data_IF_972279681846
#
_entry.id   IF_972279681846
#
_cell.length_a   1.000
_cell.length_b   1.000
_cell.length_c   1.000
_cell.angle_alpha   90.00
_cell.angle_beta   90.00
_cell.angle_gamma   90.00
#
_symmetry.space_group_name_H-M   'P 1'
#
loop_
_entity.id
_entity.type
_entity.pdbx_description
1 polymer ?
#
# COMPACT_ATOMS: atom_id res chain seq x y z
N UNK A 1 -4.15 14.95 16.83
CA UNK A 1 -3.71 15.81 17.01
C UNK A 1 -1.97 15.55 17.56
N UNK A 2 -0.81 15.53 16.79
CA UNK A 2 0.25 15.70 17.76
C UNK A 2 0.58 17.09 18.73
N UNK A 3 0.38 16.81 20.19
CA UNK A 3 0.69 17.95 20.83
C UNK A 3 1.46 18.20 21.16
N UNK A 4 3.23 16.99 20.70
CA UNK A 4 4.18 17.56 20.96
C UNK A 4 4.89 18.39 19.84
N UNK A 5 4.57 17.59 18.64
CA UNK A 5 4.81 18.82 17.40
C UNK A 5 3.87 19.92 17.28
N UNK A 6 3.32 20.33 18.36
CA UNK A 6 2.60 21.22 18.13
C UNK A 6 3.37 22.14 19.20
N UNK A 7 3.78 21.81 20.46
CA UNK A 7 4.58 22.57 21.56
C UNK A 7 5.93 23.00 20.99
N UNK A 8 6.44 21.84 19.76
CA UNK A 8 7.91 22.36 19.23
C UNK A 8 7.64 23.01 18.30
N UNK A 9 6.67 23.74 17.70
CA UNK A 9 6.87 24.34 16.81
C UNK A 9 6.31 25.54 17.19
N UNK A 10 5.43 26.26 17.93
CA UNK A 10 5.50 27.11 19.05
C UNK A 10 6.58 27.63 19.98
N UNK A 11 7.40 27.12 20.30
CA UNK A 11 8.62 27.23 21.36
C UNK A 11 9.90 27.09 20.25
N UNK A 12 9.42 27.20 19.08
CA UNK A 12 11.05 27.57 17.66
C UNK A 12 10.28 28.69 17.75
N UNK A 13 8.98 28.93 17.12
CA UNK A 13 8.73 30.33 16.92
C UNK A 13 8.64 31.62 18.30
N UNK A 14 8.32 31.05 19.42
CA UNK A 14 8.33 32.15 20.37
C UNK A 14 8.74 30.92 21.60
N UNK A 15 9.95 31.27 22.08
CA UNK A 15 10.52 30.58 22.95
C UNK A 15 10.19 31.21 24.22
N UNK A 16 9.23 32.78 24.57
CA UNK A 16 9.12 33.34 25.12
C UNK A 16 7.71 33.18 25.90
N UNK A 17 6.51 32.87 25.11
CA UNK A 17 5.20 32.72 25.31
C UNK A 17 4.84 31.21 25.94
N UNK A 18 5.60 31.11 26.82
CA UNK A 18 5.32 29.38 27.41
C UNK A 18 3.52 29.16 28.23
N UNK A 19 3.13 30.44 28.56
CA UNK A 19 1.88 30.75 29.63
C UNK A 19 1.24 31.06 28.15
N UNK A 20 1.24 31.46 26.76
CA UNK A 20 0.27 31.64 25.87
C UNK A 20 0.21 30.03 25.20
N UNK A 21 1.50 29.23 25.14
CA UNK A 21 1.06 28.10 24.61
C UNK A 21 0.82 26.91 25.87
N UNK A 22 0.96 27.02 26.84
CA UNK A 22 0.02 26.32 28.17
C UNK A 22 -1.61 26.14 27.39
N UNK A 23 -2.36 27.85 27.78
CA UNK A 23 -3.51 27.78 27.34
C UNK A 23 -4.24 27.68 26.14
N UNK A 24 -3.28 27.54 24.89
CA UNK A 24 -3.73 26.81 23.92
C UNK A 24 -3.38 25.28 23.80
N UNK A 25 -2.46 24.46 24.16
CA UNK A 25 -2.63 23.26 24.61
C UNK A 25 -3.57 22.71 25.69
N UNK A 26 -3.81 23.12 26.57
CA UNK A 26 -5.52 23.17 27.20
C UNK A 26 -6.63 23.23 26.25
N UNK A 27 -7.14 24.38 25.79
CA UNK A 27 -7.49 24.19 24.91
C UNK A 27 -7.72 22.92 23.83
N UNK A 28 -6.87 22.57 23.19
CA UNK A 28 -6.94 21.33 22.03
C UNK A 28 -6.84 20.35 22.51
N UNK A 29 -6.49 19.89 24.13
CA UNK A 29 -6.38 18.94 24.53
C UNK A 29 -8.00 18.81 25.48
N UNK A 30 -8.86 19.69 25.91
CA UNK A 30 -10.07 19.79 26.14
C UNK A 30 -11.22 19.72 24.58
N UNK A 31 -10.86 20.19 23.45
CA UNK A 31 -11.56 19.85 22.49
C UNK A 31 -11.42 18.41 22.23
N UNK A 32 -11.04 17.82 22.68
CA UNK A 32 -10.79 15.77 22.65
C UNK A 32 -11.17 14.86 23.57
N UNK A 33 -10.66 15.30 24.22
CA UNK A 33 -10.41 14.41 25.91
C UNK A 33 -11.46 15.21 26.91
N UNK A 34 -12.15 13.95 26.94
CA UNK A 34 -13.23 14.35 28.28
C UNK A 34 -12.40 14.33 29.78
N UNK A 35 -11.60 15.28 30.03
CA UNK A 35 -10.99 15.52 31.35
C UNK A 35 -11.12 17.13 32.13
N UNK A 36 -10.71 16.89 33.82
CA UNK A 36 -10.85 18.08 33.93
C UNK A 36 -9.92 19.38 33.74
N UNK A 37 -10.19 20.62 33.70
CA UNK A 37 -9.56 21.90 33.12
C UNK A 37 -7.96 21.58 34.06
N UNK A 38 -8.03 21.28 35.38
CA UNK A 38 -6.78 21.27 35.74
C UNK A 38 -6.04 20.01 35.69
N UNK A 39 -6.70 18.87 35.10
CA UNK A 39 -5.74 17.43 34.47
C UNK A 39 -5.38 18.40 33.21
N UNK A 40 -6.18 19.01 32.57
CA UNK A 40 -5.37 19.05 31.12
C UNK A 40 -3.91 20.43 31.07
N UNK A 41 -4.13 21.36 32.17
CA UNK A 41 -2.89 22.02 32.75
C UNK A 41 -2.12 21.11 33.06
N UNK A 42 -1.57 19.85 33.57
CA UNK A 42 -0.70 19.11 34.37
C UNK A 42 -0.49 18.61 33.35
N UNK A 43 -1.04 18.28 31.85
CA UNK A 43 -0.71 17.02 30.78
C UNK A 43 0.03 18.72 29.81
N UNK A 44 -0.86 19.50 29.48
CA UNK A 44 0.00 20.85 29.11
C UNK A 44 1.09 20.89 29.18
N UNK A 45 2.03 21.69 30.52
CA UNK A 45 2.58 21.72 31.59
C UNK A 45 4.03 20.67 31.43
N UNK A 46 3.46 19.38 31.30
CA UNK A 46 4.27 18.37 30.90
C UNK A 46 4.66 17.95 29.67
N UNK A 47 3.86 18.01 28.55
CA UNK A 47 4.14 18.28 27.21
C UNK A 47 4.87 19.53 26.41
N UNK A 48 5.10 20.49 27.42
CA UNK A 48 5.85 21.64 27.30
C UNK A 48 7.25 21.03 27.79
N UNK A 49 7.32 20.78 29.16
CA UNK A 49 8.41 19.95 29.67
C UNK A 49 9.71 19.33 28.84
N UNK A 50 8.71 17.96 28.34
CA UNK A 50 9.06 17.13 26.91
C UNK A 50 9.32 17.76 26.22
N UNK A 51 8.81 18.31 25.34
CA UNK A 51 8.95 19.62 24.29
C UNK A 51 9.96 19.97 24.26
N UNK A 52 10.63 20.65 25.29
CA UNK A 52 11.57 21.55 25.52
C UNK A 52 13.33 20.94 25.91
N UNK A 53 12.80 19.47 26.68
CA UNK A 53 13.97 19.13 26.54
C UNK A 53 14.27 18.11 25.59
N UNK A 54 13.84 17.89 24.90
CA UNK A 54 14.00 17.49 23.41
C UNK A 54 14.21 17.98 22.12
N UNK A 55 13.93 19.72 22.28
CA UNK A 55 13.79 20.67 21.43
C UNK A 55 15.42 20.80 20.30
N UNK A 56 16.25 20.76 20.80
CA UNK A 56 17.46 21.14 20.46
C UNK A 56 18.91 20.42 20.84
N UNK A 57 18.15 18.62 20.97
CA UNK A 57 19.14 18.06 21.14
C UNK A 57 20.54 17.67 20.03
N UNK A 58 21.95 17.32 20.60
CA UNK A 58 23.03 17.49 19.97
C UNK A 58 23.55 15.97 20.05
N UNK A 59 23.78 15.48 18.63
CA UNK A 59 24.08 14.28 18.26
C UNK A 59 23.68 13.85 17.10
N UNK A 60 24.94 13.03 16.74
CA UNK A 60 24.48 12.47 14.91
C UNK A 60 23.47 11.43 14.80
N UNK A 61 22.83 10.79 16.28
CA UNK A 61 22.39 9.63 16.28
C UNK A 61 20.99 10.62 16.38
N UNK A 62 20.71 11.48 17.27
CA UNK A 62 19.69 11.87 17.79
C UNK A 62 19.20 12.73 16.92
N UNK A 63 19.70 13.76 16.22
CA UNK A 63 18.95 14.68 15.09
C UNK A 63 18.77 13.88 14.06
N UNK A 64 17.41 14.11 13.52
CA UNK A 64 16.39 13.82 12.71
C UNK A 64 17.18 14.55 10.55
N UNK A 65 16.87 13.30 9.85
CA UNK A 65 17.61 13.95 8.90
C UNK A 65 16.06 14.33 8.07
N UNK A 66 15.97 15.86 7.64
CA UNK A 66 15.27 16.88 7.42
C UNK A 66 15.31 16.93 5.44
N UNK A 67 14.58 16.40 4.65
CA UNK A 67 14.34 16.71 3.76
C UNK A 67 14.08 18.46 3.09
N UNK A 68 12.81 18.44 4.20
CA UNK A 68 11.85 19.95 4.24
C UNK A 68 11.16 19.71 3.05
N UNK A 69 10.59 18.32 2.59
CA UNK A 69 9.19 17.94 1.55
C UNK A 69 8.54 17.08 2.41
N UNK A 70 7.48 17.39 2.31
CA UNK A 70 6.08 16.78 2.93
C UNK A 70 5.81 14.89 2.07
N UNK A 71 5.24 14.30 2.66
CA UNK A 71 4.84 13.40 1.63
C UNK A 71 3.87 13.41 0.87
N UNK A 72 2.56 14.60 1.50
CA UNK A 72 1.66 14.92 1.20
C UNK A 72 2.08 15.86 -0.36
N UNK A 73 2.90 16.43 -0.59
CA UNK A 73 3.71 17.45 -1.56
C UNK A 73 4.23 16.43 -2.51
N UNK A 74 5.15 15.53 -2.03
CA UNK A 74 5.69 15.05 -2.87
C UNK A 74 4.98 13.64 -3.42
N UNK A 75 3.74 13.54 -3.02
CA UNK A 75 2.72 12.24 -3.28
C UNK A 75 3.27 11.00 -2.52
N UNK A 76 3.67 11.34 -1.92
CA UNK A 76 4.49 9.21 -1.26
C UNK A 76 3.44 8.39 -0.82
N UNK A 77 2.88 7.45 -0.94
CA UNK A 77 1.85 6.36 -0.56
C UNK A 77 0.07 6.64 -1.39
N UNK A 78 0.73 6.98 -2.83
CA UNK A 78 -0.29 7.61 -3.45
C UNK A 78 0.05 6.97 -5.05
N UNK A 79 1.04 5.50 -4.75
CA UNK A 79 1.45 5.28 -6.28
C UNK A 79 1.85 5.71 -7.77
N UNK A 80 2.35 7.52 -7.52
CA UNK A 80 2.49 8.12 -8.37
C UNK A 80 3.58 8.25 -8.31
N UNK A 81 4.65 9.00 -8.99
CA UNK A 81 5.81 9.43 -9.67
C UNK A 81 7.00 9.82 -8.51
N UNK A 82 6.26 10.35 -7.43
CA UNK A 82 6.78 10.92 -6.46
C UNK A 82 6.74 9.34 -5.11
N UNK A 83 5.86 8.80 -5.22
CA UNK A 83 6.04 7.33 -4.83
C UNK A 83 7.41 6.24 -4.77
N UNK A 84 6.98 6.42 -6.04
CA UNK A 84 7.75 5.15 -6.71
C UNK A 84 9.47 5.78 -6.68
N UNK A 85 9.55 7.01 -6.67
CA UNK A 85 10.54 7.67 -6.24
C UNK A 85 11.76 7.43 -4.75
N UNK A 86 10.83 7.59 -3.77
CA UNK A 86 11.07 7.81 -2.62
C UNK A 86 11.14 6.22 -2.24
N UNK A 87 10.60 5.19 -2.94
CA UNK A 87 10.99 3.57 -2.93
C UNK A 87 11.98 3.49 -3.45
N UNK A 88 12.36 3.86 -4.63
CA UNK A 88 13.95 3.31 -5.28
C UNK A 88 14.79 4.05 -4.20
N UNK A 89 14.65 5.08 -3.74
CA UNK A 89 15.90 5.80 -2.40
C UNK A 89 15.46 4.93 -1.15
N UNK A 90 14.72 4.35 -0.87
CA UNK A 90 14.50 3.66 0.24
C UNK A 90 15.82 1.96 -0.42
N UNK A 91 15.72 1.77 -1.29
CA UNK A 91 16.25 0.76 -1.82
C UNK A 91 17.85 0.96 -2.05
N UNK A 92 18.07 2.14 -1.93
CA UNK A 92 19.40 2.78 -2.03
C UNK A 92 20.20 3.07 -0.12
N UNK A 93 18.77 3.50 0.53
CA UNK A 93 18.99 3.34 1.80
C UNK A 93 19.17 2.27 2.85
N UNK A 94 18.80 0.70 2.11
CA UNK A 94 19.04 -0.24 2.93
C UNK A 94 20.20 -1.15 1.94
N UNK A 95 20.54 -1.01 0.79
CA UNK A 95 21.75 -1.16 0.39
C UNK A 95 21.79 -2.71 -0.26
N UNK A 96 22.76 -3.46 -0.86
CA UNK A 96 22.91 -4.80 -1.02
C UNK A 96 22.17 -6.07 0.05
N UNK A 97 21.43 -6.74 -0.48
CA UNK A 97 20.97 -7.64 0.59
C UNK A 97 21.74 -9.21 -0.05
N UNK A 98 21.34 -9.93 0.96
CA UNK A 98 21.60 -11.86 0.51
C UNK A 98 20.01 -12.09 -0.41
N UNK A 99 19.17 -11.62 -0.12
CA UNK A 99 17.64 -11.99 -0.79
C UNK A 99 17.75 -12.02 -2.36
N UNK A 100 16.61 -12.92 -3.03
CA UNK A 100 16.90 -13.05 -4.60
C UNK A 100 16.11 -12.41 -4.93
N UNK A 101 14.94 -11.79 -4.01
CA UNK A 101 14.24 -10.47 -4.83
C UNK A 101 14.17 -9.83 -3.61
N UNK A 102 14.57 -8.21 -3.73
CA UNK A 102 14.92 -7.44 -2.68
C UNK A 102 14.14 -5.75 -3.28
N UNK A 103 14.19 -5.08 -2.30
CA UNK A 103 13.64 -3.98 -2.00
C UNK A 103 14.29 -3.11 -3.46
N UNK A 104 15.55 -3.51 -3.96
CA UNK A 104 15.71 -2.77 -5.78
C UNK A 104 14.99 -2.54 -6.73
N UNK A 105 14.39 -4.32 -6.72
CA UNK A 105 13.74 -4.57 -7.56
C UNK A 105 12.13 -4.00 -8.03
N UNK A 106 11.86 -3.93 -6.66
CA UNK A 106 10.33 -3.11 -6.81
C UNK A 106 9.43 -4.10 -6.77
N UNK A 107 9.64 -4.99 -6.41
CA UNK A 107 8.35 -6.15 -6.41
C UNK A 107 7.55 -6.07 -5.10
N UNK A 108 6.56 -7.05 -5.18
CA UNK A 108 5.73 -7.00 -4.60
C UNK A 108 6.08 -7.34 -3.25
N UNK A 109 6.80 -8.73 -2.97
CA UNK A 109 7.84 -9.21 -2.15
C UNK A 109 8.98 -9.23 -1.82
N UNK A 110 9.56 -9.77 -0.73
CA UNK A 110 11.02 -9.87 -0.55
C UNK A 110 10.74 -11.66 -0.93
N UNK A 111 12.14 -11.96 -1.35
CA UNK A 111 12.45 -13.41 -1.48
C UNK A 111 13.40 -13.70 -1.29
N UNK A 112 13.67 -14.99 -0.24
CA UNK A 112 14.61 -15.74 0.09
C UNK A 112 15.04 -17.23 -0.06
N UNK A 113 15.78 -17.77 -0.32
CA UNK A 113 16.34 -18.98 -1.25
C UNK A 113 16.24 -20.31 0.79
N UNK A 114 15.75 -20.72 0.60
CA UNK A 114 15.46 -22.40 1.29
C UNK A 114 15.48 -23.41 1.02
N UNK A 115 16.86 -23.99 0.94
CA UNK A 115 17.08 -25.50 0.42
C UNK A 115 16.95 -25.08 -1.16
N UNK A 116 15.75 -25.82 -1.76
CA UNK A 116 15.22 -25.94 -3.08
C UNK A 116 14.29 -24.98 -3.18
N UNK A 117 13.57 -24.17 -2.41
CA UNK A 117 12.31 -23.35 -2.01
C UNK A 117 12.96 -21.84 -2.19
N UNK A 118 12.18 -21.22 -2.14
CA UNK A 118 11.76 -19.94 -2.52
C UNK A 118 11.27 -19.69 -0.82
N UNK A 119 11.05 -19.01 0.20
CA UNK A 119 10.39 -17.90 0.88
C UNK A 119 9.90 -16.68 0.52
N UNK A 120 8.65 -16.49 0.46
CA UNK A 120 7.89 -15.18 0.22
C UNK A 120 8.08 -14.45 1.34
N UNK A 121 7.97 -13.49 1.49
CA UNK A 121 7.62 -12.13 2.74
C UNK A 121 7.30 -10.83 1.99
N UNK A 122 6.02 -10.10 2.69
CA UNK A 122 5.73 -9.27 2.47
C UNK A 122 4.99 -8.68 3.68
N UNK A 123 4.73 -7.29 3.49
CA UNK A 123 4.25 -6.65 4.46
C UNK A 123 3.18 -5.52 4.01
N UNK A 124 1.67 -5.06 4.14
CA UNK A 124 0.89 -4.58 3.96
C UNK A 124 0.66 -3.41 4.51
N UNK A 125 0.19 -2.51 4.66
CA UNK A 125 -0.36 -1.19 5.58
C UNK A 125 -1.69 -0.76 5.37
N UNK A 126 -2.39 -1.11 6.32
CA UNK A 126 -3.91 -0.66 6.18
C UNK A 126 -4.32 0.29 5.45
N UNK A 127 -5.49 0.64 4.65
CA UNK A 127 -5.97 1.69 3.92
C UNK A 127 -5.69 2.85 4.61
N UNK A 128 -5.40 3.55 4.84
CA UNK A 128 -5.61 4.56 5.46
C UNK A 128 -6.91 5.27 5.95
N UNK A 129 -7.86 5.59 5.03
CA UNK A 129 -9.02 6.18 5.21
C UNK A 129 -10.28 5.19 5.78
N UNK A 130 -9.60 3.67 6.07
CA UNK A 130 -10.16 3.21 6.64
C UNK A 130 -10.35 3.08 8.28
N UNK A 131 -9.98 4.07 9.07
CA UNK A 131 -9.49 3.72 10.72
C UNK A 131 -11.22 3.82 11.33
N UNK A 132 -12.08 4.25 10.65
CA UNK A 132 -12.96 4.45 11.25
C UNK A 132 -14.04 3.21 10.99
N UNK A 133 -13.71 2.17 9.64
CA UNK A 133 -14.26 1.11 9.32
C UNK A 133 -13.20 -0.15 9.78
N UNK A 134 -13.03 -0.63 11.66
CA UNK A 134 -12.09 -1.48 11.73
C UNK A 134 -11.95 -2.78 11.05
N UNK A 135 -13.38 -3.31 11.04
CA UNK A 135 -13.06 -4.75 10.45
C UNK A 135 -13.10 -4.39 8.39
N UNK A 136 -13.39 -4.06 8.26
CA UNK A 136 -12.74 -3.90 6.75
C UNK A 136 -11.52 -2.99 6.34
N UNK A 137 -11.47 -2.20 7.41
CA UNK A 137 -9.99 -2.43 7.66
C UNK A 137 -9.33 -3.75 7.56
N UNK A 138 -9.41 -4.87 8.41
CA UNK A 138 -8.52 -5.35 8.76
C UNK A 138 -8.96 -6.72 7.83
N UNK A 139 -10.21 -6.75 6.80
CA UNK A 139 -10.47 -7.63 6.03
C UNK A 139 -9.95 -7.51 4.66
N UNK A 140 -9.35 -5.97 4.43
CA UNK A 140 -8.90 -5.52 2.67
C UNK A 140 -7.57 -6.02 3.41
N UNK A 141 -6.66 -5.16 3.92
CA UNK A 141 -5.05 -5.49 4.38
C UNK A 141 -4.77 -6.90 4.37
N UNK A 142 -5.36 -8.26 5.43
CA UNK A 142 -5.14 -9.34 4.98
C UNK A 142 -5.18 -9.89 3.94
N UNK A 143 -6.21 -9.64 3.06
CA UNK A 143 -6.20 -10.12 1.58
C UNK A 143 -5.14 -9.34 0.74
N UNK A 144 -4.94 -8.34 0.64
CA UNK A 144 -3.83 -7.51 -0.04
C UNK A 144 -2.58 -8.39 0.46
N UNK A 145 -2.17 -8.58 1.90
CA UNK A 145 -1.17 -9.08 2.07
C UNK A 145 -0.98 -10.29 1.28
N UNK A 146 -2.15 -11.32 1.64
CA UNK A 146 -2.11 -12.20 0.67
C UNK A 146 -2.06 -12.54 -0.45
N UNK A 147 -2.74 -11.39 -1.13
CA UNK A 147 -2.55 -11.78 -2.88
C UNK A 147 -0.91 -11.14 -3.58
N UNK A 148 -0.29 -10.78 -2.50
CA UNK A 148 1.29 -10.39 -2.87
C UNK A 148 2.07 -11.59 -2.65
N UNK A 149 1.79 -12.75 -1.96
CA UNK A 149 2.01 -13.75 -1.59
C UNK A 149 1.66 -14.72 -2.37
N UNK A 150 0.52 -14.66 -3.33
CA UNK A 150 -0.37 -15.17 -3.83
C UNK A 150 0.73 -15.28 -5.80
N UNK A 151 1.08 -13.68 -5.44
CA UNK A 151 0.90 -13.53 -6.89
C UNK A 151 2.39 -13.30 -7.57
N UNK A 152 3.45 -13.93 -5.86
CA UNK A 152 4.79 -14.62 -6.67
C UNK A 152 4.95 -15.88 -6.93
N UNK A 153 3.64 -16.19 -6.69
CA UNK A 153 3.02 -18.06 -7.28
C UNK A 153 3.68 -18.75 -6.02
N UNK A 154 3.45 -18.49 -4.69
CA UNK A 154 3.80 -18.87 -3.47
C UNK A 154 2.25 -19.16 -2.90
N UNK A 155 2.30 -20.28 -1.73
CA UNK A 155 1.32 -21.11 -1.22
C UNK A 155 1.62 -20.29 0.33
N UNK A 156 0.40 -19.14 0.80
CA UNK A 156 1.12 -18.94 1.87
C UNK A 156 0.68 -19.73 3.20
N UNK A 157 1.12 -19.41 4.33
CA UNK A 157 1.68 -20.11 5.33
C UNK A 157 1.01 -19.49 6.44
N UNK A 158 1.39 -18.57 6.80
CA UNK A 158 1.39 -17.60 8.09
C UNK A 158 0.78 -16.18 8.14
N UNK A 159 0.05 -15.11 8.64
CA UNK A 159 -0.21 -14.17 8.72
C UNK A 159 0.45 -13.52 9.94
N UNK A 160 1.24 -12.84 10.03
CA UNK A 160 1.24 -11.18 11.12
C UNK A 160 0.49 -10.02 10.95
N UNK A 161 0.39 -9.78 12.38
CA UNK A 161 -0.81 -8.21 12.53
C UNK A 161 0.27 -7.17 13.39
N UNK A 162 0.63 -6.18 12.93
CA UNK A 162 0.86 -4.78 14.03
C UNK A 162 -0.15 -3.47 13.57
N UNK A 163 -0.78 -3.30 14.71
CA UNK A 163 -1.74 -2.67 14.74
C UNK A 163 -1.68 -1.45 16.06
N UNK A 164 -1.67 -0.06 15.22
CA UNK A 164 -1.87 0.91 16.44
C UNK A 164 -2.81 1.80 16.59
N UNK A 165 -3.87 1.81 17.32
CA UNK A 165 -4.47 2.97 18.42
C UNK A 165 -4.19 4.43 18.51
N UNK A 166 -4.97 5.18 18.10
CA UNK A 166 -4.46 6.55 18.80
C UNK A 166 -4.77 6.55 20.45
N UNK A 167 -4.60 7.55 21.23
CA UNK A 167 -4.80 7.45 22.80
C UNK A 167 -6.02 7.51 23.07
N UNK A 168 -7.23 8.25 22.22
CA UNK A 168 -8.52 8.13 22.49
C UNK A 168 -9.45 7.33 21.96
N UNK A 169 -8.67 6.20 20.74
CA UNK A 169 -9.16 5.43 20.16
C UNK A 169 -9.84 4.25 21.02
N UNK A 170 -11.05 3.72 20.87
CA UNK A 170 -11.81 2.49 21.45
C UNK A 170 -10.85 1.23 21.24
N UNK A 171 -10.48 0.62 22.02
CA UNK A 171 -9.56 -0.20 21.87
C UNK A 171 -10.90 -0.98 21.22
N UNK A 172 -12.02 -1.56 21.34
CA UNK A 172 -12.83 -2.52 20.64
C UNK A 172 -12.49 -2.29 18.80
N UNK A 173 -12.09 -1.22 18.51
CA UNK A 173 -11.10 -0.97 17.14
C UNK A 173 -10.44 -2.16 16.95
N UNK A 174 -8.97 -2.64 17.83
CA UNK A 174 -8.67 -3.70 17.89
C UNK A 174 -9.41 -5.02 17.51
N UNK A 175 -10.18 -5.24 18.07
CA UNK A 175 -10.83 -6.78 18.21
C UNK A 175 -11.70 -6.62 17.20
N UNK A 176 -12.20 -5.76 16.10
CA UNK A 176 -12.87 -5.31 15.27
C UNK A 176 -11.86 -5.70 13.91
N UNK A 177 -11.02 -4.87 13.79
CA UNK A 177 -10.15 -4.76 13.05
C UNK A 177 -9.38 -6.55 12.76
N UNK A 178 -9.37 -7.54 13.80
CA UNK A 178 -8.79 -8.75 14.19
C UNK A 178 -9.70 -9.31 13.40
N UNK A 179 -11.49 -8.97 13.89
CA UNK A 179 -12.15 -9.99 12.97
C UNK A 179 -12.19 -10.33 12.16
N UNK A 180 -12.06 -8.68 11.06
CA UNK A 180 -11.49 -8.55 9.95
C UNK A 180 -10.49 -9.53 9.34
N UNK A 181 -9.40 -9.65 9.61
CA UNK A 181 -8.62 -9.98 9.45
C UNK A 181 -9.13 -11.53 9.41
N UNK A 182 -9.22 -12.40 10.84
CA UNK A 182 -9.69 -13.56 10.86
C UNK A 182 -10.09 -13.93 9.97
N UNK A 183 -11.53 -13.15 9.45
CA UNK A 183 -12.50 -13.55 8.24
C UNK A 183 -12.16 -14.50 7.45
N UNK A 184 -10.79 -13.50 6.72
CA UNK A 184 -9.76 -13.86 5.82
C UNK A 184 -9.39 -15.25 5.57
N UNK A 185 -8.54 -15.02 7.30
CA UNK A 185 -7.76 -16.23 7.71
C UNK A 185 -8.75 -17.79 7.93
N UNK A 186 -10.37 -17.40 8.13
CA UNK A 186 -11.45 -19.11 8.56
C UNK A 186 -11.40 -19.12 6.55
N UNK A 187 -11.88 -18.14 5.99
CA UNK A 187 -12.26 -18.49 4.73
C UNK A 187 -10.97 -19.17 3.45
N UNK A 188 -9.69 -18.79 3.54
CA UNK A 188 -8.47 -19.27 2.71
C UNK A 188 -7.92 -20.14 3.99
N UNK A 189 -8.38 -20.98 5.21
CA UNK A 189 -6.81 -21.69 6.10
C UNK A 189 -6.06 -20.96 6.39
N UNK A 190 -5.27 -20.09 6.07
CA UNK A 190 -4.41 -19.53 6.58
C UNK A 190 -3.86 -18.73 7.70
N UNK A 191 -3.55 -19.26 8.68
CA UNK A 191 -3.30 -18.80 10.04
C UNK A 191 -2.64 -17.10 10.30
N UNK A 192 -3.45 -16.86 11.14
CA UNK A 192 -3.15 -15.16 11.87
C UNK A 192 -2.40 -15.63 13.04
N UNK A 193 -0.90 -15.74 13.07
CA UNK A 193 -0.29 -16.33 14.33
C UNK A 193 0.22 -15.71 15.50
N UNK A 194 0.48 -14.35 15.06
CA UNK A 194 1.34 -13.57 15.63
C UNK A 194 0.84 -11.62 15.35
N UNK A 195 0.97 -11.33 16.34
CA UNK A 195 1.04 -9.50 16.54
C UNK A 195 1.55 -8.81 17.61
N UNK A 196 1.70 -7.41 17.47
CA UNK A 196 1.33 -6.35 18.31
C UNK A 196 0.73 -5.47 18.21
N UNK A 197 0.68 -4.67 19.08
CA UNK A 197 -0.42 -3.56 19.86
C UNK A 197 0.49 -2.20 20.26
N UNK A 198 0.06 -1.25 19.86
CA UNK A 198 0.81 -0.05 19.96
C UNK A 198 -0.02 1.28 20.05
N UNK A 199 -0.02 2.30 21.13
CA UNK A 199 -0.88 3.77 21.14
C UNK A 199 0.42 4.38 19.52
N UNK A 200 -0.55 5.53 19.00
CA UNK A 200 0.02 6.18 17.87
C UNK A 200 0.94 7.17 18.69
N UNK A 201 1.74 7.40 18.64
CA UNK A 201 2.72 8.40 19.42
C UNK A 201 2.18 8.11 21.29
N UNK A 202 2.14 7.35 21.87
CA UNK A 202 1.72 7.28 23.10
C UNK A 202 0.37 8.29 23.54
N UNK A 203 0.98 8.95 24.35
CA UNK A 203 -0.04 10.11 24.95
C UNK A 203 0.00 11.33 24.44
N UNK A 204 1.02 11.77 23.26
CA UNK A 204 1.34 12.65 22.29
C UNK A 204 0.40 12.97 21.32
N UNK A 205 -0.06 11.68 20.99
CA UNK A 205 -1.32 11.47 19.80
C UNK A 205 -2.58 11.55 20.20
N UNK A 206 -3.22 12.81 20.77
CA UNK A 206 -4.62 12.50 20.74
C UNK A 206 -5.56 12.92 19.93
N UNK A 207 -6.39 11.90 19.63
CA UNK A 207 -7.55 11.47 18.99
C UNK A 207 -7.70 10.13 18.69
N UNK A 208 -9.03 9.52 18.04
CA UNK A 208 -8.63 8.07 17.42
C UNK A 208 -8.62 7.22 16.28
N UNK A 209 -7.48 7.99 15.33
CA UNK A 209 -6.87 7.00 14.36
C UNK A 209 -6.05 5.79 14.78
N UNK A 210 -6.51 4.96 13.99
CA UNK A 210 -5.78 4.10 13.64
C UNK A 210 -5.28 3.84 12.75
N UNK A 211 -4.00 2.89 12.61
CA UNK A 211 -2.75 2.53 11.48
C UNK A 211 -2.42 1.16 11.67
N UNK A 212 -1.85 0.62 11.15
CA UNK A 212 -0.89 -0.49 11.25
C UNK A 212 -0.90 -1.57 9.95
N UNK A 213 -0.49 -2.60 9.94
CA UNK A 213 -0.14 -3.27 8.83
C UNK A 213 -0.76 -4.93 8.84
N UNK A 214 -0.75 -5.40 7.81
CA UNK A 214 -0.60 -6.97 8.01
C UNK A 214 0.53 -7.63 6.95
N UNK A 215 0.97 -8.58 7.83
CA UNK A 215 2.49 -9.25 7.28
C UNK A 215 2.18 -10.67 6.52
N UNK A 216 2.29 -11.32 5.65
CA UNK A 216 1.71 -12.65 5.01
C UNK A 216 3.99 -13.33 4.91
N UNK A 217 3.60 -14.97 4.88
CA UNK A 217 4.56 -15.50 4.57
C UNK A 217 4.20 -16.67 3.74
N UNK A 218 4.64 -17.12 2.37
CA UNK A 218 4.26 -18.29 1.82
C UNK A 218 5.75 -18.91 1.07
N UNK A 219 5.50 -20.03 0.71
CA UNK A 219 6.88 -21.67 0.55
C UNK A 219 6.20 -21.26 -1.52
N UNK A 220 7.24 -21.20 -2.07
CA UNK A 220 7.47 -21.84 -3.71
C UNK A 220 8.44 -22.06 -4.16
N UNK A 221 8.41 -23.11 -5.07
CA UNK A 221 9.47 -23.70 -6.34
C UNK A 221 9.20 -23.13 -7.49
N UNK A 222 8.53 -22.28 -7.38
CA UNK A 222 8.66 -21.65 -8.66
C UNK A 222 7.88 -20.18 -9.04
N UNK A 223 9.05 -19.09 -8.69
CA UNK A 223 8.67 -17.40 -8.86
C UNK A 223 7.69 -16.78 -10.35
N UNK A 224 6.98 -16.30 -9.86
CA UNK A 224 6.02 -15.89 -10.96
C UNK A 224 6.29 -14.28 -11.24
N UNK A 225 7.03 -13.43 -11.08
CA UNK A 225 7.66 -11.90 -10.56
C UNK A 225 7.62 -11.60 -12.18
N UNK A 226 7.06 -10.17 -11.74
CA UNK A 226 7.10 -9.44 -13.08
C UNK A 226 7.85 -9.49 -14.39
N UNK A 227 9.25 -9.22 -14.36
CA UNK A 227 10.09 -9.67 -15.03
C UNK A 227 10.00 -10.85 -16.01
N UNK A 228 9.59 -12.12 -15.82
CA UNK A 228 9.24 -13.15 -16.70
C UNK A 228 8.33 -12.78 -17.61
N UNK A 229 7.72 -11.72 -18.05
CA UNK A 229 6.87 -11.77 -19.18
C UNK A 229 7.02 -11.89 -20.35
N UNK A 230 6.73 -11.88 -21.76
CA UNK A 230 7.63 -12.64 -22.28
C UNK A 230 7.06 -12.11 -24.00
N UNK A 231 7.22 -11.68 -24.92
CA UNK A 231 6.42 -11.54 -26.67
C UNK A 231 5.91 -13.23 -26.79
N UNK A 232 4.35 -12.45 -27.04
CA UNK A 232 3.66 -13.91 -27.69
C UNK A 232 2.95 -14.37 -26.71
N UNK A 233 3.22 -14.08 -25.02
CA UNK A 233 2.41 -14.20 -24.28
C UNK A 233 1.27 -13.78 -24.26
N UNK A 234 -0.28 -13.99 -23.88
CA UNK A 234 -1.01 -13.43 -23.61
C UNK A 234 -1.89 -13.12 -22.08
N UNK A 235 -2.20 -12.11 -22.39
CA UNK A 235 -2.72 -11.43 -20.56
C UNK A 235 -4.21 -11.71 -20.53
N UNK A 236 -4.58 -12.32 -19.01
CA UNK A 236 -5.38 -13.20 -18.40
C UNK A 236 -5.89 -11.82 -17.55
N UNK A 237 -7.57 -11.66 -17.53
CA UNK A 237 -7.43 -10.93 -16.14
C UNK A 237 -9.17 -11.76 -15.55
N UNK A 238 -9.04 -11.65 -13.67
CA UNK A 238 -10.05 -11.91 -13.33
C UNK A 238 -10.72 -11.00 -13.41
N UNK A 239 -12.40 -11.56 -12.80
CA UNK A 239 -13.43 -10.71 -12.18
C UNK A 239 -12.37 -9.64 -10.89
N UNK A 240 -13.34 -8.57 -10.84
CA UNK A 240 -12.27 -7.46 -9.62
C UNK A 240 -13.86 -6.63 -9.36
N UNK A 241 -13.36 -6.02 -8.09
CA UNK A 241 -14.79 -5.77 -7.32
C UNK A 241 -14.10 -4.72 -6.53
N UNK A 242 -12.59 -4.84 -6.38
CA UNK A 242 -11.81 -4.07 -5.50
C UNK A 242 -11.74 -4.36 -4.37
N UNK A 243 -10.84 -3.40 -3.03
CA UNK A 243 -10.79 -3.54 -2.02
C UNK A 243 -10.67 -2.04 -1.28
N UNK A 244 -10.02 -1.58 -0.50
CA UNK A 244 -10.03 -0.49 0.60
C UNK A 244 -10.09 0.45 -0.38
N UNK A 245 -9.47 0.79 -1.51
CA UNK A 245 -10.00 1.49 -2.49
C UNK A 245 -10.96 2.04 -2.87
N UNK A 246 -11.82 0.96 -3.32
CA UNK A 246 -13.35 1.10 -3.71
C UNK A 246 -14.24 1.31 -2.68
N UNK A 247 -13.90 0.49 -1.60
CA UNK A 247 -15.27 0.57 0.03
C UNK A 247 -14.74 2.05 0.60
N UNK A 248 -13.62 2.80 0.37
CA UNK A 248 -13.72 3.88 1.03
C UNK A 248 -14.14 5.02 0.25
N UNK A 249 -14.38 4.89 -1.39
CA UNK A 249 -15.35 5.46 -2.51
C UNK A 249 -16.76 5.48 -2.06
N UNK A 250 -17.01 4.49 -1.84
CA UNK A 250 -18.49 3.78 -1.90
C UNK A 250 -18.83 4.37 0.28
N UNK A 251 -17.61 4.34 0.88
CA UNK A 251 -18.71 4.78 2.17
C UNK A 251 -18.47 6.85 2.16
N UNK A 252 -17.18 7.47 1.25
CA UNK A 252 -17.09 8.60 1.14
C UNK A 252 -18.37 9.66 0.15
N UNK A 253 -18.88 8.66 -0.22
CA UNK A 253 -20.22 8.88 -1.61
C UNK A 253 -21.63 8.70 -1.00
N UNK A 254 -21.31 8.09 -0.03
CA UNK A 254 -23.01 7.57 0.94
C UNK A 254 -23.27 6.51 -0.11
N UNK A 255 -22.46 5.08 -0.84
CA UNK A 255 -22.92 4.21 -1.65
C UNK A 255 -22.64 2.76 -1.43
N UNK A 256 -23.30 2.88 0.03
CA UNK A 256 -23.10 1.87 1.10
C UNK A 256 -23.14 0.44 0.37
N UNK A 257 -24.10 0.55 -0.37
CA UNK A 257 -24.52 -1.07 -0.78
C UNK A 257 -22.80 -2.09 -2.05
N UNK A 258 -22.33 -0.78 -2.20
CA UNK A 258 -21.26 -1.27 -3.37
C UNK A 258 -19.68 -1.70 -2.08
N UNK A 259 -19.67 -1.34 -1.02
CA UNK A 259 -19.26 -2.04 -0.34
C UNK A 259 -18.95 -3.45 0.10
N UNK A 260 -20.59 -4.16 0.08
CA UNK A 260 -20.67 -6.03 0.02
C UNK A 260 -20.28 -6.26 -0.86
N UNK A 261 -19.71 -5.79 -1.74
CA UNK A 261 -19.09 -6.12 -3.36
C UNK A 261 -17.76 -6.36 -2.91
N UNK A 262 -17.13 -5.49 -2.37
CA UNK A 262 -15.57 -5.32 -1.65
C UNK A 262 -15.18 -6.82 -1.04
N UNK A 263 -16.47 -7.33 -0.29
CA UNK A 263 -16.12 -8.14 1.08
C UNK A 263 -15.99 -9.71 0.24
N UNK A 264 -14.99 -9.54 -0.56
CA UNK A 264 -15.15 -11.26 -1.24
C UNK A 264 -12.91 -11.96 -1.25
N UNK A 265 -12.95 -12.74 -1.38
CA UNK A 265 -11.93 -13.24 -1.57
C UNK A 265 -11.30 -14.36 -3.25
N UNK A 266 -12.30 -13.95 -4.03
CA UNK A 266 -12.21 -14.45 -5.53
C UNK A 266 -10.71 -14.02 -5.82
N UNK A 267 -9.85 -13.14 -5.81
CA UNK A 267 -8.77 -12.98 -6.48
C UNK A 267 -8.20 -14.89 -5.85
N UNK A 268 -7.96 -14.80 -4.10
CA UNK A 268 -7.29 -15.79 -3.44
C UNK A 268 -7.97 -17.41 -4.16
N UNK A 269 -9.01 -17.24 -4.07
CA UNK A 269 -9.66 -18.31 -4.88
C UNK A 269 -9.10 -18.66 -6.05
N UNK A 270 -9.16 -17.57 -7.18
CA UNK A 270 -8.44 -17.89 -8.12
C UNK A 270 -6.75 -18.31 -8.03
N UNK A 271 -6.22 -17.64 -7.67
CA UNK A 271 -4.74 -18.15 -7.48
C UNK A 271 -4.86 -19.24 -6.76
N UNK A 272 -5.40 -19.80 -5.71
CA UNK A 272 -5.55 -21.31 -5.19
C UNK A 272 -5.85 -22.39 -6.32
N UNK A 273 -6.71 -22.33 -6.76
CA UNK A 273 -7.20 -22.84 -7.99
C UNK A 273 -5.69 -23.23 -9.39
N UNK A 274 -4.89 -22.25 -9.57
CA UNK A 274 -4.31 -22.41 -10.07
C UNK A 274 -2.26 -22.96 -9.42
N UNK A 275 -2.55 -22.96 -8.40
CA UNK A 275 -1.64 -23.35 -7.25
C UNK A 275 -1.97 -25.19 -7.19
N UNK A 276 -3.26 -25.17 -7.05
CA UNK A 276 -3.65 -26.70 -6.74
C UNK A 276 -3.10 -27.58 -7.94
N UNK A 277 -3.51 -26.91 -9.36
CA UNK A 277 -3.51 -27.33 -10.77
C UNK A 277 -2.36 -27.09 -10.89
N UNK A 278 -1.30 -26.83 -10.55
CA UNK A 278 0.26 -26.54 -10.85
C UNK A 278 0.77 -25.71 -12.34
N UNK A 279 -0.45 -25.20 -12.57
CA UNK A 279 -0.38 -24.20 -13.90
C UNK A 279 0.04 -23.34 -13.31
N UNK A 280 0.72 -22.43 -12.18
CA UNK A 280 1.18 -21.41 -11.65
C UNK A 280 2.87 -21.62 -12.01
N UNK A 281 3.68 -23.35 -12.67
CA UNK A 281 4.54 -23.45 -12.70
C UNK A 281 4.42 -22.97 -14.18
N UNK A 282 3.90 -22.70 -15.37
CA UNK A 282 3.31 -22.73 -16.50
C UNK A 282 3.53 -21.00 -16.63
N UNK A 283 2.31 -19.90 -15.74
CA UNK A 283 2.73 -18.39 -16.37
C UNK A 283 4.15 -18.44 -15.97
N UNK A 284 4.03 -17.42 -17.02
CA UNK A 284 5.50 -16.70 -16.64
C UNK A 284 4.91 -15.18 -15.70
N UNK A 285 4.38 -14.90 -15.68
CA UNK A 285 3.93 -13.52 -14.50
C UNK A 285 2.78 -13.82 -14.15
N UNK A 286 2.62 -13.69 -12.55
CA UNK A 286 0.87 -13.06 -11.82
C UNK A 286 1.26 -11.67 -11.06
N UNK A 287 0.26 -10.89 -10.95
CA UNK A 287 0.38 -9.92 -10.09
C UNK A 287 -1.36 -9.72 -10.27
N UNK A 288 -1.43 -8.61 -8.65
CA UNK A 288 -2.94 -7.77 -8.60
C UNK A 288 -2.68 -6.56 -9.13
N UNK A 289 -4.12 -6.82 -9.27
CA UNK A 289 -4.46 -5.28 -9.98
C UNK A 289 -4.62 -4.18 -8.64
N UNK A 290 -3.32 -3.03 -8.32
CA UNK A 290 -3.58 -2.50 -7.03
C UNK A 290 -3.72 -1.09 -7.28
N UNK A 291 -3.46 -0.44 -6.16
CA UNK A 291 -3.68 1.63 -6.54
C UNK A 291 -2.69 1.78 -8.14
N UNK A 292 -3.67 2.51 -8.40
CA UNK A 292 -2.70 2.62 -9.89
C UNK A 292 -3.17 2.24 -10.96
N UNK A 293 -4.11 0.95 -10.83
CA UNK A 293 -4.55 0.02 -11.50
C UNK A 293 -3.83 -0.57 -12.59
N UNK A 294 -4.45 -0.82 -13.75
CA UNK A 294 -3.73 -1.77 -14.81
C UNK A 294 -3.08 -0.66 -15.71
N UNK A 295 -3.18 0.78 -15.57
CA UNK A 295 -2.12 1.60 -16.25
C UNK A 295 -0.88 1.61 -14.96
N UNK A 296 -0.58 1.33 -13.80
CA UNK A 296 0.53 1.49 -13.07
C UNK A 296 0.83 0.04 -13.59
N UNK A 297 0.72 -0.86 -13.20
CA UNK A 297 1.10 -2.41 -13.37
C UNK A 297 1.55 -2.52 -14.86
N UNK A 298 0.87 -1.63 -16.00
CA UNK A 298 1.28 -1.75 -17.52
C UNK A 298 2.72 -1.73 -17.46
N UNK A 299 3.04 -0.24 -17.17
CA UNK A 299 4.22 0.72 -16.65
C UNK A 299 5.23 -0.23 -16.25
N UNK A 300 4.99 -0.68 -15.01
CA UNK A 300 5.77 -1.65 -13.91
C UNK A 300 6.65 -2.63 -15.15
N UNK A 301 5.63 -4.01 -15.49
CA UNK A 301 5.70 -4.71 -16.09
C UNK A 301 6.52 -4.53 -17.73
N UNK A 302 6.23 -3.35 -18.13
CA UNK A 302 7.03 -3.08 -19.14
C UNK A 302 8.45 -2.38 -19.07
N UNK A 303 8.50 -1.60 -17.93
CA UNK A 303 10.06 -1.54 -17.37
C UNK A 303 10.86 -2.52 -16.98
N UNK A 304 10.13 -3.61 -16.21
CA UNK A 304 10.94 -4.99 -15.81
C UNK A 304 11.29 -5.43 -16.67
N UNK A 305 10.50 -6.17 -17.55
CA UNK A 305 10.11 -6.88 -18.25
C UNK A 305 10.97 -6.87 -19.76
N UNK A 306 10.76 -5.50 -19.96
CA UNK A 306 11.56 -5.19 -20.95
C UNK A 306 10.69 -5.51 -22.46
N UNK A 307 9.30 -5.00 -22.30
CA UNK A 307 8.18 -5.76 -23.39
C UNK A 307 6.95 -4.69 -23.26
N UNK A 308 6.50 -4.63 -24.45
CA UNK A 308 5.09 -3.88 -25.24
C UNK A 308 4.09 -4.73 -24.74
N UNK A 309 3.10 -4.13 -23.81
CA UNK A 309 1.57 -4.50 -23.23
C UNK A 309 0.52 -3.91 -24.39
N UNK A 310 -0.28 -4.39 -24.78
CA UNK A 310 -1.23 -4.31 -25.39
C UNK A 310 -2.63 -4.76 -24.75
N UNK A 311 -3.50 -3.64 -24.50
CA UNK A 311 -4.87 -3.87 -23.77
C UNK A 311 -6.04 -3.68 -24.62
N UNK A 312 -7.03 -4.74 -23.92
CA UNK A 312 -8.31 -4.38 -25.05
C UNK A 312 -9.62 -3.75 -23.86
N UNK A 313 -9.91 -2.48 -23.90
CA UNK A 313 -10.74 -2.20 -23.02
C UNK A 313 -11.94 -2.94 -22.96
N UNK A 314 -13.11 -2.86 -23.89
CA UNK A 314 -14.00 -3.45 -23.61
C UNK A 314 -14.14 -4.66 -22.88
N UNK A 315 -13.10 -5.45 -23.05
CA UNK A 315 -13.22 -6.78 -22.04
C UNK A 315 -12.51 -6.76 -20.83
N UNK A 316 -11.57 -5.69 -20.32
CA UNK A 316 -11.32 -5.05 -18.82
C UNK A 316 -12.55 -5.01 -18.62
N UNK A 317 -13.56 -3.68 -18.75
CA UNK A 317 -14.60 -3.23 -18.58
C UNK A 317 -15.70 -4.48 -18.12
N UNK A 318 -15.57 -5.33 -19.07
CA UNK A 318 -16.91 -6.83 -18.57
C UNK A 318 -16.32 -7.20 -17.79
N UNK A 319 -15.18 -7.47 -17.02
CA UNK A 319 -14.72 -7.91 -15.65
C UNK A 319 -14.83 -7.21 -14.59
N UNK A 320 -15.13 -5.42 -14.62
CA UNK A 320 -15.50 -5.17 -13.48
C UNK A 320 -16.37 -5.74 -13.27
N UNK A 321 -16.45 -5.65 -11.42
CA UNK A 321 -17.77 -5.44 -10.84
C UNK A 321 -18.94 -5.00 -11.24
N UNK A 322 -20.10 -5.27 -11.82
CA UNK A 322 -21.09 -3.88 -12.25
C UNK A 322 -21.48 -2.54 -11.55
N UNK A 323 -21.97 -2.86 -10.08
CA UNK A 323 -21.99 -1.84 -9.35
C UNK A 323 -21.10 -1.10 -8.66
N UNK A 324 -19.71 -1.47 -9.00
CA UNK A 324 -18.59 -0.48 -8.73
C UNK A 324 -17.94 -0.34 -9.65
N UNK A 325 -18.56 -0.59 -11.24
CA UNK A 325 -18.32 0.18 -12.62
C UNK A 325 -19.18 1.33 -11.81
N UNK A 326 -20.67 1.12 -12.02
CA UNK A 326 -21.45 2.20 -12.22
C UNK A 326 -21.02 3.19 -11.10
N UNK A 327 -20.69 3.08 -9.78
CA UNK A 327 -20.22 3.75 -9.03
C UNK A 327 -19.42 4.88 -9.51
N UNK A 328 -17.96 3.66 -10.09
CA UNK A 328 -16.75 4.66 -10.80
C UNK A 328 -17.13 5.61 -11.69
N UNK A 329 -17.92 5.08 -13.14
CA UNK A 329 -18.25 5.91 -14.19
C UNK A 329 -19.10 7.46 -13.51
N UNK A 330 -20.06 7.31 -12.71
CA UNK A 330 -20.86 8.20 -12.07
C UNK A 330 -20.13 9.09 -11.46
N UNK A 331 -19.12 8.64 -10.66
CA UNK A 331 -18.28 9.76 -9.84
C UNK A 331 -17.15 10.25 -10.88
N UNK A 332 -16.69 9.50 -12.13
CA UNK A 332 -16.14 10.01 -13.08
C UNK A 332 -14.38 9.72 -12.42
N UNK A 333 -14.63 8.44 -12.08
CA UNK A 333 -13.02 8.29 -11.65
C UNK A 333 -12.96 6.91 -12.47
N UNK A 334 -11.52 7.05 -13.12
CA UNK A 334 -11.26 5.91 -14.21
C UNK A 334 -10.78 4.39 -13.17
N UNK A 335 -11.35 3.95 -13.79
CA UNK A 335 -11.84 2.42 -13.28
C UNK A 335 -10.16 1.64 -13.37
N UNK A 336 -9.92 2.04 -14.87
CA UNK A 336 -8.32 1.72 -15.41
C UNK A 336 -7.28 2.16 -14.12
N UNK A 337 -7.23 3.02 -13.22
CA UNK A 337 -6.28 3.81 -12.42
C UNK A 337 -6.65 3.66 -11.07
N UNK A 338 -7.39 2.14 -10.75
CA UNK A 338 -7.75 2.15 -9.05
C UNK A 338 -7.40 0.74 -9.31
N UNK A 339 -7.40 0.23 -7.60
CA UNK A 339 -7.25 -1.32 -7.78
C UNK A 339 -8.48 -1.14 -7.65
N UNK A 340 -8.69 -3.11 -8.51
CA UNK A 340 -10.02 -3.73 -8.90
C UNK A 340 -9.64 -4.80 -8.48
N UNK A 341 -8.49 -5.08 -7.00
CA UNK A 341 -7.81 -6.47 -6.98
C UNK A 341 -8.53 -7.81 -7.79
N UNK A 342 -8.47 -7.56 -8.98
CA UNK A 342 -8.38 -8.68 -9.74
C UNK A 342 -6.86 -9.61 -9.81
N UNK A 343 -6.99 -10.63 -10.12
CA UNK A 343 -5.69 -11.06 -10.66
C UNK A 343 -5.31 -11.03 -12.17
N UNK A 344 -3.79 -10.36 -12.48
CA UNK A 344 -3.49 -10.42 -13.58
C UNK A 344 -2.60 -11.93 -13.94
N UNK A 345 -2.76 -12.61 -15.36
CA UNK A 345 -1.98 -13.61 -15.53
C UNK A 345 -1.34 -13.18 -16.76
N UNK A 346 0.09 -13.82 -17.15
CA UNK A 346 0.64 -13.45 -18.26
C UNK A 346 1.34 -15.37 -18.39
N UNK A 347 0.55 -15.61 -19.97
CA UNK A 347 0.79 -16.93 -20.01
C UNK A 347 1.20 -17.20 -21.22
N UNK A 348 1.91 -18.57 -21.63
CA UNK A 348 2.23 -18.94 -23.17
C UNK A 348 0.80 -19.18 -23.50
N UNK A 349 0.18 -18.92 -24.57
CA UNK A 349 -1.24 -19.32 -25.40
C UNK A 349 -1.40 -20.54 -25.21
N UNK A 350 -0.17 -21.96 -25.21
CA UNK A 350 -0.77 -23.19 -25.50
C UNK A 350 -1.68 -23.51 -23.76
N UNK A 351 -1.57 -22.72 -22.50
CA UNK A 351 -1.92 -22.74 -21.38
C UNK A 351 -2.55 -21.86 -21.04
N UNK A 352 -3.16 -21.21 -22.20
CA UNK A 352 -4.67 -20.14 -21.75
C UNK A 352 -5.87 -20.94 -21.84
N UNK A 353 -6.18 -22.11 -22.39
CA UNK A 353 -7.39 -23.04 -22.05
C UNK A 353 -7.77 -23.72 -20.96
N UNK A 354 -6.40 -23.86 -20.32
CA UNK A 354 -6.26 -24.52 -19.06
C UNK A 354 -6.40 -23.86 -17.63
N UNK A 355 -5.55 -22.33 -18.00
CA UNK A 355 -5.95 -21.83 -16.62
C UNK A 355 -7.18 -21.13 -16.92
N UNK A 356 -8.33 -20.50 -18.41
CA UNK A 356 -9.65 -20.29 -18.04
C UNK A 356 -10.42 -21.27 -17.56
N UNK A 357 -10.22 -22.65 -17.96
CA UNK A 357 -11.38 -23.48 -17.55
C UNK A 357 -11.21 -23.75 -16.12
N UNK A 358 -9.82 -23.71 -15.41
CA UNK A 358 -9.27 -24.08 -14.21
C UNK A 358 -9.87 -23.41 -13.01
N UNK A 359 -10.01 -21.67 -13.51
CA UNK A 359 -10.34 -20.45 -12.68
C UNK A 359 -11.67 -20.68 -12.86
N UNK A 360 -12.49 -20.67 -14.03
CA UNK A 360 -14.25 -21.14 -14.27
C UNK A 360 -14.61 -21.93 -13.35
N UNK A 361 -13.67 -23.14 -13.33
CA UNK A 361 -14.76 -23.78 -12.55
C UNK A 361 -14.45 -24.23 -10.95
N UNK A 362 -13.64 -22.80 -10.11
CA UNK A 362 -13.54 -22.18 -9.18
C UNK A 362 -14.55 -21.23 -8.95
N UNK A 363 -15.65 -20.67 -10.12
CA UNK A 363 -17.02 -20.20 -10.14
C UNK A 363 -16.33 -18.55 -10.06
N UNK A 364 -14.76 -18.54 -10.83
CA UNK A 364 -14.37 -16.88 -10.91
C UNK A 364 -14.24 -16.70 -12.62
N UNK A 365 -14.92 -15.79 -12.67
CA UNK A 365 -15.18 -14.97 -14.37
C UNK A 365 -13.57 -14.78 -14.93
N UNK A 366 -12.98 -15.21 -15.70
CA UNK A 366 -11.86 -14.85 -16.14
C UNK A 366 -11.95 -14.69 -18.12
N UNK A 367 -10.92 -13.46 -18.19
CA UNK A 367 -10.87 -13.41 -20.10
C UNK A 367 -9.28 -13.29 -20.07
N UNK A 368 -9.13 -13.52 -21.79
CA UNK A 368 -8.10 -12.58 -22.58
C UNK A 368 -8.11 -11.08 -22.27
N UNK A 369 -7.80 -10.50 -22.09
CA UNK A 369 -7.71 -9.16 -22.59
C UNK A 369 -6.72 -8.38 -22.84
N UNK A 370 -5.68 -9.05 -23.25
CA UNK A 370 -4.64 -8.18 -24.42
C UNK A 370 -3.44 -9.73 -24.64
N UNK A 371 -2.14 -8.88 -24.93
CA UNK A 371 -1.17 -9.63 -25.82
C UNK A 371 -0.04 -8.92 -25.19
N UNK A 372 1.20 -9.77 -24.88
CA UNK A 372 2.40 -8.94 -24.74
C UNK A 372 3.34 -8.89 -26.42
N UNK A 373 3.79 -7.63 -26.68
CA UNK A 373 4.66 -7.99 -27.77
C UNK A 373 6.02 -7.51 -27.87
N UNK A 374 6.56 -7.35 -28.87
CA UNK A 374 8.08 -6.96 -28.64
C UNK A 374 7.94 -5.12 -29.19
N UNK A 375 8.75 -4.77 -27.98
CA UNK A 375 9.37 -3.32 -27.73
C UNK A 375 8.97 -3.14 -26.14
N UNK A 376 8.65 -1.49 -26.50
CA UNK A 376 8.33 -0.89 -24.63
C UNK A 376 6.89 -0.13 -24.35
N UNK A 377 6.56 0.15 -23.56
CA UNK A 377 5.52 0.52 -22.75
C UNK A 377 4.14 0.06 -23.16
N UNK A 378 2.92 0.69 -22.50
CA UNK A 378 1.48 0.00 -23.01
C UNK A 378 0.69 0.83 -23.86
N UNK A 379 -0.54 0.29 -24.39
CA UNK A 379 -1.61 0.81 -25.58
C UNK A 379 -2.46 0.02 -25.20
N UNK A 380 -3.35 0.58 -25.20
CA UNK A 380 -4.92 0.13 -24.70
C UNK A 380 -5.50 0.44 -26.46
N UNK A 381 -6.48 -0.90 -26.53
CA UNK A 381 -7.31 0.06 -27.68
C UNK A 381 -8.84 -0.16 -27.49
N UNK A 382 -9.51 1.21 -27.40
CA UNK A 382 -10.33 1.86 -27.19
C UNK A 382 -11.46 2.19 -28.85
N UNK A 383 -12.66 1.16 -28.74
CA UNK A 383 -13.34 0.69 -29.67
C UNK A 383 -12.53 0.44 -31.31
N UNK A 384 -11.28 0.11 -31.11
CA UNK A 384 -10.57 -0.68 -32.36
C UNK A 384 -9.32 0.79 -32.59
N UNK A 385 -9.37 1.57 -31.76
CA UNK A 385 -8.22 2.35 -31.95
C UNK A 385 -7.16 2.32 -30.63
N UNK A 386 -6.18 2.34 -30.87
CA UNK A 386 -4.56 2.12 -30.07
C UNK A 386 -4.59 3.56 -29.64
N UNK A 387 -4.35 3.86 -28.54
CA UNK A 387 -3.88 4.88 -27.55
C UNK A 387 -2.72 4.68 -26.63
N UNK A 388 -1.76 5.42 -26.28
CA UNK A 388 -0.66 5.49 -25.47
C UNK A 388 -1.50 4.92 -23.63
N UNK A 389 -1.04 4.34 -23.45
CA UNK A 389 -1.79 3.83 -21.66
C UNK A 389 -0.31 4.12 -20.90
N UNK A 390 -0.80 5.44 -20.54
CA UNK A 390 0.01 5.95 -19.60
C UNK A 390 -0.83 5.95 -18.14
N UNK A 391 0.55 5.61 -16.60
CA UNK A 391 -0.23 6.13 -15.36
C UNK A 391 -0.52 8.05 -15.48
N UNK A 392 -1.39 8.23 -14.59
CA UNK A 392 -1.82 9.62 -14.17
C UNK A 392 -0.33 10.12 -12.89
N UNK A 393 -0.15 11.15 -13.01
CA UNK A 393 0.78 11.75 -12.02
C UNK A 393 0.83 11.14 -10.59
N UNK A 394 -0.33 11.24 -9.86
CA UNK A 394 -1.44 10.93 -8.87
C UNK A 394 -2.16 9.63 -9.30
N UNK A 395 -2.45 8.80 -8.27
CA UNK A 395 -4.00 7.44 -8.55
C UNK A 395 -4.90 8.89 -8.36
N UNK A 396 -6.10 7.88 -8.89
CA UNK A 396 -7.17 8.53 -9.62
C UNK A 396 -8.15 9.55 -8.04
N UNK A 397 -8.29 10.71 -8.39
CA UNK A 397 -8.74 10.95 -6.88
C UNK A 397 -10.20 10.55 -6.69
N UNK A 398 -10.35 9.87 -5.55
CA UNK A 398 -11.62 9.07 -5.49
C UNK A 398 -11.86 9.23 -4.56
N UNK A 399 -11.23 10.11 -3.47
CA UNK A 399 -12.44 11.22 -2.51
C UNK A 399 -12.79 12.04 -2.83
N UNK A 400 -14.17 13.08 -1.90
CA UNK A 400 -13.66 14.60 -2.31
C UNK A 400 -12.82 15.55 -1.61
N UNK A 401 -11.81 15.13 -0.67
CA UNK A 401 -11.05 15.47 -0.19
C UNK A 401 -9.53 15.49 -0.99
N UNK A 402 -9.55 14.11 -1.42
CA UNK A 402 -8.49 14.04 -2.94
C UNK A 402 -8.52 14.78 -3.77
N UNK A 403 -10.14 15.03 -4.49
CA UNK A 403 -10.15 15.84 -5.51
C UNK A 403 -10.32 17.16 -5.43
N UNK A 404 -9.77 17.59 -4.26
CA UNK A 404 -9.45 19.35 -3.79
C UNK A 404 -8.38 19.23 -4.02
N UNK A 405 -7.62 18.45 -3.38
CA UNK A 405 -5.74 18.77 -3.82
C UNK A 405 -5.39 18.33 -5.10
N UNK A 406 -6.38 17.93 -5.95
CA UNK A 406 -6.14 17.75 -7.58
C UNK A 406 -4.79 16.95 -8.00
N UNK A 407 -4.44 16.55 -9.11
CA UNK A 407 -3.60 15.42 -10.07
C UNK A 407 -2.41 16.10 -10.26
N UNK A 408 -2.61 17.50 -10.25
CA UNK A 408 -1.28 18.52 -10.91
C UNK A 408 0.09 18.06 -10.22
N UNK A 409 1.44 18.59 -11.46
CA UNK A 409 2.56 18.26 -10.79
C UNK A 409 3.54 18.85 -10.01
N UNK A 410 3.68 19.16 -8.73
CA UNK A 410 4.21 20.29 -8.30
C UNK A 410 5.44 21.43 -9.44
N UNK A 411 5.58 22.62 -9.53
CA UNK A 411 6.42 22.84 -10.34
C UNK A 411 7.49 23.05 -9.84
N UNK A 412 8.30 23.07 -8.64
CA UNK A 412 9.45 22.61 -8.19
C UNK A 412 9.67 20.58 -8.56
N UNK A 413 9.07 19.85 -9.19
CA UNK A 413 9.69 18.14 -8.74
C UNK A 413 10.91 18.46 -8.26
N UNK A 414 11.62 18.92 -9.19
CA UNK A 414 13.37 18.25 -9.20
C UNK A 414 14.12 18.89 -8.10
N UNK A 415 13.61 20.07 -7.93
CA UNK A 415 14.15 20.59 -6.36
C UNK A 415 13.68 19.68 -5.62
N UNK A 416 12.97 19.20 -5.26
CA UNK A 416 12.28 18.39 -4.08
C UNK A 416 13.20 17.18 -4.63
N UNK A 417 12.88 16.37 -5.58
CA UNK A 417 14.20 15.04 -5.62
C UNK A 417 15.36 15.40 -5.23
N UNK A 418 16.23 16.40 -5.29
CA UNK A 418 17.26 16.84 -5.31
C UNK A 418 17.55 17.25 -3.42
N UNK A 419 16.45 17.35 -2.92
CA UNK A 419 16.30 17.38 -1.36
C UNK A 419 16.50 15.81 -0.67
N UNK A 420 15.53 15.04 -1.14
CA UNK A 420 15.28 13.67 -1.10
C UNK A 420 16.58 13.13 -0.99
N UNK A 421 17.43 13.09 -2.17
CA UNK A 421 18.62 12.63 -2.64
C UNK A 421 19.46 12.94 -1.54
N UNK A 422 19.66 14.38 -0.93
CA UNK A 422 20.61 14.56 0.18
C UNK A 422 19.70 13.82 1.18
N UNK A 423 18.89 13.49 1.53
CA UNK A 423 18.40 13.35 2.71
C UNK A 423 18.25 11.60 2.87
N UNK A 424 18.30 10.94 1.77
CA UNK A 424 18.79 9.72 1.54
C UNK A 424 20.01 9.67 1.66
N UNK A 425 21.58 10.16 0.94
CA UNK A 425 22.65 10.18 1.60
C UNK A 425 22.77 10.74 3.18
N UNK A 426 22.37 11.34 3.86
CA UNK A 426 22.69 11.76 5.11
C UNK A 426 22.02 10.90 6.10
N UNK A 427 20.90 10.04 5.91
CA UNK A 427 20.54 8.85 6.33
C UNK A 427 21.43 7.48 6.08
N UNK A 428 22.09 7.12 5.14
CA UNK A 428 23.76 6.70 4.75
C UNK A 428 24.19 6.29 5.83
N UNK A 429 24.82 7.80 5.40
CA UNK A 429 25.96 8.19 6.14
C UNK A 429 26.11 7.87 7.60
N UNK A 430 24.90 8.80 8.17
CA UNK A 430 24.82 8.34 9.56
C UNK A 430 24.88 7.03 10.26
N UNK A 431 23.46 5.51 9.07
CA UNK A 431 23.77 4.64 9.03
C UNK A 431 25.14 3.83 9.49
N UNK A 432 26.21 4.17 8.19
CA UNK A 432 27.72 4.29 8.77
C UNK A 432 28.30 4.26 10.04
N UNK A 433 28.19 5.41 10.19
CA UNK A 433 28.88 5.95 11.59
C UNK A 433 28.40 4.72 12.53
N UNK A 434 27.07 4.75 12.82
CA UNK A 434 26.52 3.58 14.01
C UNK A 434 26.90 2.46 13.54
N UNK A 435 27.38 2.00 12.48
CA UNK A 435 28.12 0.75 12.35
C UNK A 435 29.29 0.57 12.58
N UNK A 436 30.10 1.34 11.72
CA UNK A 436 31.25 1.54 12.79
C UNK A 436 31.85 1.77 14.20
N UNK A 437 30.29 2.75 14.80
CA UNK A 437 30.44 2.60 16.04
C UNK A 437 30.69 1.26 16.97
N UNK A 438 29.60 0.96 16.85
CA UNK A 438 29.56 -0.74 17.36
C UNK A 438 30.31 -1.92 16.95
N UNK A 439 30.71 -1.92 15.59
CA UNK A 439 31.74 -2.79 15.33
C UNK A 439 33.15 -2.61 15.95
N UNK A 440 33.73 -1.38 16.36
CA UNK A 440 35.01 -1.15 16.99
C UNK A 440 34.86 -1.07 18.83
N UNK A 441 33.57 -1.71 18.92
CA UNK A 441 33.32 -2.31 20.66
C UNK A 441 33.41 -3.56 20.68
#
# INVERSE_FOLDING_TARGET
MDIEGYAKRALREDPSDEAGLEEKLVSRILEIKNISPEKAHEIAAAVICEAKATLNVEGDVLAPTISGVTMGEFGVGSRGVGDFYVHAKLGEVIGKTGAVVDSSQLDDSGVVKIGENYLVVTIDGIHSRLSDFPFLSGFHVARAALRDVYSMGARPLAMLSDIHVADDGDVAKIFDHIAGITTVSELTGVPLITGSTLRIGGDMVIGERMTGGVGAVGITSSLTSRNRAREGDLILMTEGAGGGTVSTTALYYEMHEVVEETINIRFLEACEALLQSDLHKKVHSMTDVTNGGIRGDAKEISKTAGVKLVFEEEKIRALVNPKVLSMLEHLKIDYLGVSLDALLVIAPPEYVDDILSTVRAAGIEIDVIGRVEKGSGAEISLNGELREFVPRFRESAYTPVKKVHGDENPKDFEEMKAAIDKAALEAIEKKQKVLEKIRRK
#
